data_IF_504959407447
#
_entry.id   IF_504959407447
#
_cell.length_a   1.000
_cell.length_b   1.000
_cell.length_c   1.000
_cell.angle_alpha   90.00
_cell.angle_beta   90.00
_cell.angle_gamma   90.00
#
_symmetry.space_group_name_H-M   'P 1'
#
loop_
_entity.id
_entity.type
_entity.pdbx_description
1 polymer ?
#
# COMPACT_ATOMS: atom_id res chain seq x y z
N UNK A 1 8.08 17.62 -27.59
CA UNK A 1 8.31 17.88 -26.67
C UNK A 1 6.78 18.99 -26.41
N UNK A 2 5.87 18.12 -25.86
CA UNK A 2 4.28 19.15 -25.74
C UNK A 2 4.61 19.32 -24.10
N UNK A 3 3.95 20.07 -23.79
CA UNK A 3 3.26 21.20 -22.69
C UNK A 3 3.89 20.37 -21.11
N UNK A 4 4.58 20.76 -20.50
CA UNK A 4 4.48 20.21 -19.29
C UNK A 4 4.31 21.45 -18.03
N UNK A 5 3.80 22.69 -18.91
CA UNK A 5 3.51 23.87 -18.06
C UNK A 5 1.94 23.70 -17.17
N UNK A 6 1.19 22.30 -17.10
CA UNK A 6 0.35 22.10 -16.24
C UNK A 6 -0.27 21.37 -15.78
N UNK A 7 1.06 20.10 -15.64
CA UNK A 7 0.79 18.71 -14.62
C UNK A 7 0.83 19.13 -13.47
N UNK A 8 1.25 20.24 -12.76
CA UNK A 8 1.81 19.97 -11.19
C UNK A 8 0.57 20.07 -10.83
N UNK A 9 -0.73 20.80 -11.00
CA UNK A 9 -2.16 21.12 -10.35
C UNK A 9 -3.06 19.84 -10.44
N UNK A 10 -2.76 19.00 -11.34
CA UNK A 10 -3.31 17.27 -12.14
C UNK A 10 -3.08 16.54 -11.37
N UNK A 11 -1.88 16.21 -11.04
CA UNK A 11 -1.61 15.21 -10.40
C UNK A 11 -1.79 15.39 -8.35
N UNK A 12 -2.10 16.55 -8.57
CA UNK A 12 -2.05 16.94 -6.85
C UNK A 12 -3.64 16.97 -6.35
N UNK A 13 -4.12 17.48 -7.65
CA UNK A 13 -5.83 17.51 -7.22
C UNK A 13 -6.45 15.95 -7.34
N UNK A 14 -5.70 14.95 -8.03
CA UNK A 14 -6.11 13.77 -8.47
C UNK A 14 -5.76 13.03 -7.22
N UNK A 15 -4.78 13.15 -6.56
CA UNK A 15 -3.53 12.70 -5.28
C UNK A 15 -4.89 13.05 -4.14
N UNK A 16 -5.16 14.10 -4.33
CA UNK A 16 -6.30 15.06 -3.09
C UNK A 16 -7.05 14.28 -2.71
N UNK A 17 -7.81 14.25 -3.89
CA UNK A 17 -8.95 13.54 -3.73
C UNK A 17 -9.12 12.19 -3.34
N UNK A 18 -8.10 11.35 -3.86
CA UNK A 18 -7.79 9.74 -3.12
C UNK A 18 -7.47 9.74 -1.90
N UNK A 19 -6.32 10.52 -1.47
CA UNK A 19 -6.79 10.53 0.13
C UNK A 19 -7.64 11.02 0.63
N UNK A 20 -8.77 12.24 0.69
CA UNK A 20 -9.57 12.12 1.05
C UNK A 20 -10.58 10.90 0.61
N UNK A 21 -10.76 10.08 -0.01
CA UNK A 21 -11.83 8.77 -0.90
C UNK A 21 -11.30 8.15 0.18
N UNK A 22 -9.94 7.91 0.89
CA UNK A 22 -9.80 7.17 1.73
C UNK A 22 -9.84 7.07 3.12
N UNK A 23 -10.88 8.09 3.71
CA UNK A 23 -11.29 8.58 4.78
C UNK A 23 -10.39 8.66 5.90
N UNK A 24 -9.24 8.77 5.51
CA UNK A 24 -8.16 8.73 7.23
C UNK A 24 -8.35 10.54 7.33
N UNK A 25 -7.83 10.58 8.80
CA UNK A 25 -7.58 11.43 9.36
C UNK A 25 -6.71 12.84 8.81
N UNK A 26 -6.52 13.92 9.17
CA UNK A 26 -5.55 14.79 8.48
C UNK A 26 -4.22 14.90 9.07
N UNK A 27 -4.25 14.28 10.34
CA UNK A 27 -2.73 13.98 10.14
C UNK A 27 -2.27 12.92 9.56
N UNK A 28 -2.95 11.24 9.85
CA UNK A 28 -2.34 10.38 8.41
C UNK A 28 -1.92 11.05 7.30
N UNK A 29 -2.95 11.82 6.69
CA UNK A 29 -2.41 12.45 4.87
C UNK A 29 -1.48 13.18 5.14
N UNK A 30 -0.90 14.10 5.88
CA UNK A 30 0.26 14.83 6.40
C UNK A 30 1.56 13.90 6.39
N UNK A 31 1.40 12.83 7.26
CA UNK A 31 2.75 12.28 7.76
C UNK A 31 2.54 11.35 6.33
N UNK A 32 1.67 10.60 5.57
CA UNK A 32 2.07 9.92 4.60
C UNK A 32 2.55 10.78 3.20
N UNK A 33 2.30 12.40 3.02
CA UNK A 33 2.83 13.05 2.25
C UNK A 33 3.90 13.44 2.57
N UNK A 34 4.67 14.08 3.73
CA UNK A 34 6.04 13.60 4.44
C UNK A 34 6.53 12.72 3.79
N UNK A 35 6.05 11.27 3.66
CA UNK A 35 7.19 10.23 4.39
C UNK A 35 6.77 10.04 2.42
N UNK A 36 6.22 10.23 1.49
CA UNK A 36 5.77 10.10 0.09
C UNK A 36 6.93 10.89 -0.15
N UNK A 37 7.40 12.06 0.57
CA UNK A 37 8.15 12.87 -0.27
C UNK A 37 9.57 12.65 0.27
N UNK A 38 9.86 12.07 1.23
CA UNK A 38 11.13 11.58 1.48
C UNK A 38 11.69 10.51 1.06
N UNK A 39 10.46 9.66 0.22
CA UNK A 39 10.79 8.08 -0.14
C UNK A 39 10.53 7.57 -1.96
N UNK A 40 10.33 9.04 -2.25
CA UNK A 40 9.90 8.97 -3.80
C UNK A 40 11.05 8.63 -4.93
N UNK A 41 12.49 8.79 -4.40
CA UNK A 41 13.11 8.54 -5.34
C UNK A 41 13.33 7.05 -4.80
N UNK A 42 14.02 6.81 -3.69
CA UNK A 42 14.33 5.09 -3.14
C UNK A 42 13.40 4.51 -3.61
N UNK A 43 12.08 4.48 -3.76
CA UNK A 43 11.09 3.82 -3.81
C UNK A 43 11.12 3.71 -5.90
N UNK A 44 11.18 4.32 -6.21
CA UNK A 44 11.41 4.50 -7.58
C UNK A 44 12.31 4.31 -8.94
N UNK A 45 13.62 4.26 -7.58
CA UNK A 45 14.76 4.16 -8.62
C UNK A 45 14.69 2.92 -9.71
N UNK A 46 14.87 1.97 -9.03
CA UNK A 46 15.11 0.30 -9.71
C UNK A 46 13.98 0.64 -10.96
N UNK A 47 12.54 0.85 -10.72
CA UNK A 47 12.04 1.23 -12.19
C UNK A 47 11.99 2.15 -12.84
N UNK A 48 13.10 3.08 -12.24
CA UNK A 48 13.18 4.24 -13.62
C UNK A 48 14.82 3.78 -14.42
N UNK A 49 15.99 3.07 -13.73
CA UNK A 49 17.08 2.51 -14.00
C UNK A 49 16.84 0.89 -15.30
N UNK A 50 15.71 0.44 -14.87
CA UNK A 50 15.11 -0.83 -15.69
C UNK A 50 14.60 -0.37 -16.85
N UNK A 51 14.32 0.84 -16.98
CA UNK A 51 13.59 1.75 -17.98
C UNK A 51 14.62 2.50 -19.30
N UNK A 52 15.20 3.36 -18.29
CA UNK A 52 15.97 4.21 -19.29
C UNK A 52 18.04 3.75 -18.51
N UNK A 53 18.80 4.17 -19.74
CA UNK A 53 19.85 3.56 -19.74
C UNK A 53 20.85 5.00 -19.85
N UNK A 54 20.41 5.90 -20.18
CA UNK A 54 20.98 7.26 -20.29
C UNK A 54 20.59 7.81 -19.28
N UNK A 55 21.87 8.73 -18.34
CA UNK A 55 22.05 9.15 -17.27
C UNK A 55 21.25 10.53 -16.82
N UNK A 56 21.04 11.26 -18.13
CA UNK A 56 20.66 12.77 -18.04
C UNK A 56 19.13 12.34 -17.94
N UNK A 57 18.62 11.77 -18.90
CA UNK A 57 17.12 11.04 -18.67
C UNK A 57 16.85 10.79 -17.20
N UNK A 58 17.49 9.65 -16.56
CA UNK A 58 17.25 9.22 -15.35
C UNK A 58 16.95 9.97 -14.14
N UNK A 59 18.09 11.40 -14.50
CA UNK A 59 17.81 12.44 -13.99
C UNK A 59 16.58 13.12 -13.58
N UNK A 60 16.20 13.97 -15.17
CA UNK A 60 14.97 14.44 -15.66
C UNK A 60 13.82 13.34 -14.93
N UNK A 61 13.61 12.08 -15.23
CA UNK A 61 12.63 11.39 -14.68
C UNK A 61 13.00 11.25 -13.21
N UNK A 62 13.69 11.27 -12.35
CA UNK A 62 13.65 11.33 -10.91
C UNK A 62 13.16 12.70 -10.28
N UNK A 63 13.91 13.92 -11.32
CA UNK A 63 13.76 15.42 -10.84
C UNK A 63 11.99 15.80 -11.35
N UNK A 64 11.26 15.06 -12.07
CA UNK A 64 10.08 14.85 -12.31
C UNK A 64 9.25 14.48 -11.67
N UNK A 65 9.43 13.58 -11.05
CA UNK A 65 8.93 12.62 -9.67
C UNK A 65 8.96 13.38 -8.53
N UNK A 66 9.63 13.61 -8.11
CA UNK A 66 10.16 14.80 -7.04
C UNK A 66 9.37 16.07 -7.25
N UNK A 67 8.72 16.67 -8.23
CA UNK A 67 8.03 18.03 -8.30
C UNK A 67 6.35 17.44 -8.81
N UNK A 68 6.14 16.19 -8.60
CA UNK A 68 4.85 15.86 -9.29
C UNK A 68 3.50 16.11 -8.24
N UNK A 69 3.48 16.11 -6.95
CA UNK A 69 3.14 16.75 -6.11
C UNK A 69 2.87 17.90 -5.29
N UNK A 70 3.65 18.58 -5.46
CA UNK A 70 4.38 20.03 -4.98
C UNK A 70 5.68 20.51 -5.63
N UNK A 71 6.00 21.62 -5.97
CA UNK A 71 7.10 22.42 -6.35
C UNK A 71 8.03 23.13 -5.37
N UNK A 72 9.25 22.66 -4.84
CA UNK A 72 10.11 23.23 -3.73
C UNK A 72 9.83 24.90 -4.14
N UNK A 73 9.65 25.43 -3.01
CA UNK A 73 9.91 27.45 -3.40
C UNK A 73 11.06 27.63 -2.48
N UNK A 74 11.91 28.38 -3.96
CA UNK A 74 13.47 28.91 -3.23
C UNK A 74 13.23 29.90 -2.51
N UNK A 75 12.45 30.45 -1.96
CA UNK A 75 11.59 31.44 -0.92
C UNK A 75 11.82 31.46 0.36
N UNK A 76 11.25 30.08 0.23
CA UNK A 76 10.57 29.33 1.60
C UNK A 76 10.97 27.52 1.95
N UNK A 77 11.53 27.18 2.72
CA UNK A 77 11.98 25.90 2.90
C UNK A 77 11.22 25.27 4.12
N UNK A 78 10.03 24.18 3.85
CA UNK A 78 9.41 24.46 5.43
C UNK A 78 9.81 23.23 5.79
N UNK A 79 10.92 22.91 5.40
CA UNK A 79 12.30 22.27 6.37
C UNK A 79 12.71 22.47 7.08
N UNK A 80 12.97 23.67 7.30
CA UNK A 80 13.39 24.90 8.00
C UNK A 80 12.69 24.75 9.22
N UNK A 81 11.36 24.36 9.62
CA UNK A 81 10.47 24.73 10.63
C UNK A 81 10.81 23.27 11.44
N UNK A 82 11.20 22.28 10.98
CA UNK A 82 11.37 20.76 11.19
C UNK A 82 12.41 20.47 12.12
N UNK A 83 12.25 19.84 13.80
CA UNK A 83 13.35 18.99 14.34
C UNK A 83 13.09 17.82 13.45
N UNK A 84 14.71 17.58 13.32
CA UNK A 84 14.19 16.01 12.75
C UNK A 84 13.97 14.96 13.70
N UNK A 85 14.63 15.13 14.89
CA UNK A 85 14.94 14.04 15.40
C UNK A 85 13.33 13.17 15.89
N UNK A 86 12.10 14.20 16.33
CA UNK A 86 11.16 12.66 16.42
C UNK A 86 10.78 12.13 15.10
N UNK A 87 11.08 12.96 14.15
CA UNK A 87 10.60 11.74 12.45
C UNK A 87 11.76 10.71 12.51
N UNK A 88 13.09 10.90 12.37
CA UNK A 88 14.10 10.22 12.67
C UNK A 88 13.66 9.06 13.67
N UNK A 89 13.08 9.24 14.87
CA UNK A 89 12.83 8.54 16.20
C UNK A 89 11.40 7.37 15.33
N UNK A 90 10.57 7.73 15.22
CA UNK A 90 9.73 7.37 14.24
C UNK A 90 10.08 6.20 13.59
N UNK A 91 10.86 6.94 12.09
CA UNK A 91 11.62 5.80 11.91
C UNK A 91 12.31 4.52 12.05
N UNK A 92 13.31 5.13 12.23
CA UNK A 92 14.08 3.73 13.36
C UNK A 92 13.02 3.16 14.27
N UNK A 93 11.64 3.69 15.15
CA UNK A 93 11.26 3.11 15.43
C UNK A 93 9.85 1.93 14.82
N UNK A 94 9.79 2.30 13.47
CA UNK A 94 9.27 1.60 12.59
C UNK A 94 9.94 0.37 12.43
N UNK A 95 11.05 0.57 11.74
CA UNK A 95 12.37 -0.55 11.87
C UNK A 95 12.51 -1.56 12.24
N UNK A 96 12.61 -1.29 13.54
CA UNK A 96 12.90 -1.74 14.75
C UNK A 96 12.02 -2.67 15.06
N UNK A 97 10.54 -2.40 14.82
CA UNK A 97 9.40 -3.22 15.03
C UNK A 97 9.31 -4.16 13.80
N UNK A 98 9.22 -3.76 13.53
CA UNK A 98 9.10 -4.88 11.75
C UNK A 98 10.42 -5.69 11.83
N UNK A 99 12.10 -5.25 11.74
CA UNK A 99 12.84 -6.56 12.01
C UNK A 99 12.97 -7.32 12.91
N UNK A 100 13.00 -6.67 14.20
CA UNK A 100 12.95 -7.33 15.59
C UNK A 100 11.61 -8.19 15.83
N UNK A 101 10.23 -7.24 15.93
CA UNK A 101 9.22 -7.58 17.01
C UNK A 101 8.42 -8.54 15.72
N UNK A 102 7.92 -8.01 14.68
CA UNK A 102 7.46 -8.71 13.63
C UNK A 102 8.08 -9.76 12.52
N UNK A 103 8.98 -9.68 12.02
CA UNK A 103 10.07 -10.77 11.48
C UNK A 103 10.88 -11.26 12.28
N UNK A 104 11.03 -11.49 13.35
CA UNK A 104 11.97 -11.83 14.50
C UNK A 104 13.48 -12.19 14.08
N UNK A 105 14.18 -11.08 13.03
CA UNK A 105 15.17 -10.83 12.65
C UNK A 105 15.85 -10.02 13.77
N UNK A 106 16.54 -10.46 14.80
CA UNK A 106 17.14 -9.67 15.69
C UNK A 106 18.20 -9.18 15.41
N UNK A 107 18.34 -7.84 16.02
CA UNK A 107 19.61 -6.70 15.98
C UNK A 107 20.02 -6.48 14.39
N UNK A 108 19.12 -6.72 13.40
CA UNK A 108 19.40 -6.27 12.20
C UNK A 108 19.80 -4.71 11.95
N UNK A 109 19.18 -3.99 12.63
CA UNK A 109 19.84 -2.52 12.97
C UNK A 109 21.04 -2.33 13.74
N UNK A 110 21.77 -2.85 14.72
CA UNK A 110 22.82 -3.12 15.08
C UNK A 110 23.72 -3.69 13.84
N UNK A 111 23.65 -4.82 13.61
CA UNK A 111 24.26 -5.68 12.23
C UNK A 111 24.32 -4.14 11.40
N UNK A 112 23.58 -3.74 10.84
CA UNK A 112 23.72 -2.45 9.56
C UNK A 112 24.68 -2.16 10.50
N UNK A 113 24.37 -1.41 11.65
CA UNK A 113 25.12 0.18 12.42
C UNK A 113 27.18 -0.34 12.69
N UNK A 114 26.80 -1.58 12.94
CA UNK A 114 28.44 -2.05 13.02
C UNK A 114 28.99 -2.67 11.33
N UNK A 115 28.28 -2.64 10.80
CA UNK A 115 28.79 -2.87 9.15
C UNK A 115 29.35 -1.85 8.64
N UNK A 116 28.37 -0.48 9.09
CA UNK A 116 28.27 1.04 8.36
C UNK A 116 28.31 1.96 9.38
N UNK A 117 29.61 2.17 10.21
CA UNK A 117 29.62 2.70 11.07
C UNK A 117 29.47 4.25 11.01
N UNK A 118 29.88 4.20 9.90
CA UNK A 118 30.39 5.67 8.61
C UNK A 118 28.91 6.25 8.54
N UNK A 119 27.48 5.41 8.25
CA UNK A 119 26.10 5.61 7.74
C UNK A 119 25.27 5.22 8.81
N UNK A 120 25.42 5.79 9.72
CA UNK A 120 24.16 6.18 11.00
C UNK A 120 23.37 7.57 11.09
N UNK A 121 23.58 8.60 10.27
CA UNK A 121 23.57 9.61 11.48
C UNK A 121 21.62 9.78 11.33
N UNK A 122 20.88 9.45 10.66
CA UNK A 122 19.65 8.88 10.85
C UNK A 122 19.40 8.31 13.01
N UNK A 123 19.66 7.69 12.95
CA UNK A 123 20.19 6.74 13.43
C UNK A 123 20.43 7.53 14.80
N UNK A 124 21.64 8.00 14.80
CA UNK A 124 23.02 8.64 15.51
C UNK A 124 21.91 9.77 16.58
N UNK A 125 21.00 10.41 16.11
CA UNK A 125 20.46 11.46 16.76
C UNK A 125 18.55 10.75 17.09
N UNK A 126 18.13 9.60 17.07
CA UNK A 126 17.31 9.06 17.26
C UNK A 126 16.80 7.98 18.26
N UNK A 127 15.99 8.02 19.00
CA UNK A 127 16.18 6.85 20.09
C UNK A 127 14.42 6.31 19.49
N UNK A 128 14.54 4.86 19.74
CA UNK A 128 13.28 4.12 19.92
C UNK A 128 12.25 4.95 20.58
N UNK A 129 11.05 4.40 19.92
CA UNK A 129 9.88 5.07 21.09
C UNK A 129 9.30 3.71 21.82
N UNK A 130 9.41 3.70 22.80
CA UNK A 130 9.22 2.25 23.92
C UNK A 130 7.93 1.48 23.97
N UNK A 131 6.88 2.96 23.69
CA UNK A 131 5.12 2.77 23.76
C UNK A 131 5.16 2.32 22.47
N UNK A 132 5.59 2.44 21.36
CA UNK A 132 5.00 1.57 20.27
C UNK A 132 6.16 0.17 20.23
N UNK A 133 7.27 0.26 20.29
CA UNK A 133 7.88 -1.41 20.92
C UNK A 133 6.93 -2.11 21.98
N UNK A 134 6.66 -1.64 23.05
CA UNK A 134 5.91 -2.36 23.65
C UNK A 134 4.16 -3.01 23.09
N UNK A 135 3.62 -2.12 22.41
CA UNK A 135 2.24 -2.24 21.47
C UNK A 135 2.50 -3.72 20.67
N UNK A 136 3.43 -3.57 19.96
CA UNK A 136 3.98 -4.61 18.90
C UNK A 136 4.71 -5.72 19.52
N UNK A 137 5.13 -6.03 20.76
CA UNK A 137 5.43 -6.81 21.10
C UNK A 137 4.96 -8.16 21.42
N UNK A 138 5.90 -9.10 20.59
CA UNK A 138 5.06 -10.72 20.44
C UNK A 138 4.02 -10.48 19.82
N UNK A 139 3.77 -9.89 18.76
CA UNK A 139 2.33 -9.37 17.68
C UNK A 139 3.44 -10.69 16.30
N UNK A 140 1.91 -11.14 16.03
CA UNK A 140 2.37 -11.95 15.05
C UNK A 140 2.34 -11.17 13.33
N UNK A 141 2.94 -10.97 12.81
CA UNK A 141 3.50 -10.29 11.12
C UNK A 141 1.67 -10.56 10.66
N UNK A 142 1.40 -9.89 10.27
CA UNK A 142 0.09 -9.79 9.90
C UNK A 142 -0.15 -8.97 9.15
N UNK A 143 -1.45 -8.91 8.28
CA UNK A 143 -1.51 -7.43 7.33
C UNK A 143 -2.39 -6.34 7.90
N UNK A 144 -3.57 -6.57 9.58
CA UNK A 144 -3.73 -5.82 10.09
C UNK A 144 -2.50 -5.37 11.14
N UNK A 145 -2.04 -6.13 11.75
CA UNK A 145 -0.33 -5.60 12.39
C UNK A 145 -0.01 -4.21 11.36
N UNK A 146 0.49 -4.97 10.62
CA UNK A 146 0.99 -3.80 9.54
C UNK A 146 0.66 -2.99 9.17
N UNK A 147 -0.70 -2.42 9.04
CA UNK A 147 -1.50 -1.96 8.74
C UNK A 147 -2.04 -0.84 9.97
N UNK A 148 -2.22 -1.10 10.74
CA UNK A 148 -2.01 -0.80 12.32
C UNK A 148 -0.41 -0.02 12.58
N UNK A 149 0.69 -0.29 12.26
CA UNK A 149 1.65 0.10 12.09
C UNK A 149 1.99 1.23 11.76
N UNK A 150 1.54 1.09 10.26
CA UNK A 150 1.62 2.03 8.71
C UNK A 150 0.56 3.49 9.56
N UNK A 151 -0.70 3.26 10.09
CA UNK A 151 -1.69 4.25 10.39
C UNK A 151 -0.79 4.85 11.37
N UNK A 152 -0.09 4.63 12.76
CA UNK A 152 0.64 5.19 13.76
C UNK A 152 1.43 5.61 13.34
N UNK A 153 2.63 4.95 12.22
CA UNK A 153 3.48 5.80 11.73
C UNK A 153 3.30 7.40 10.80
N UNK A 154 2.34 6.89 10.26
CA UNK A 154 2.19 7.91 9.56
C UNK A 154 1.38 8.97 10.52
N UNK A 155 0.33 8.90 11.26
CA UNK A 155 -0.41 9.90 11.85
C UNK A 155 0.76 10.46 12.91
N UNK A 156 1.94 9.34 13.76
CA UNK A 156 2.51 10.36 14.68
C UNK A 156 3.21 11.79 13.78
N UNK A 157 4.16 11.18 12.29
CA UNK A 157 4.66 12.56 12.19
C UNK A 157 3.71 13.30 11.22
N UNK A 158 2.42 13.24 10.91
CA UNK A 158 1.23 14.02 10.70
C UNK A 158 0.80 14.80 11.74
N UNK A 159 0.95 14.71 13.31
CA UNK A 159 0.58 15.09 14.27
C UNK A 159 1.42 16.08 14.06
N UNK A 160 3.02 15.87 14.38
CA UNK A 160 4.04 16.69 14.43
C UNK A 160 3.89 18.00 13.41
N UNK A 161 3.89 17.43 12.04
CA UNK A 161 3.66 18.73 11.01
C UNK A 161 1.99 19.41 11.18
N UNK A 162 1.24 19.15 11.54
CA UNK A 162 0.54 19.61 11.85
C UNK A 162 0.38 20.79 13.14
N UNK A 163 1.17 20.19 13.96
CA UNK A 163 1.08 20.98 14.97
C UNK A 163 2.37 22.35 14.74
N UNK A 164 2.93 22.24 13.74
CA UNK A 164 3.97 23.13 13.34
C UNK A 164 2.63 24.10 12.19
N UNK A 165 1.77 23.91 11.75
CA UNK A 165 0.75 24.24 11.19
C UNK A 165 1.17 24.05 9.73
N UNK A 166 1.85 23.08 9.33
CA UNK A 166 2.04 23.08 7.95
C UNK A 166 0.91 22.59 7.24
N UNK A 167 0.41 23.09 6.01
CA UNK A 167 -0.32 22.15 4.66
C UNK A 167 0.19 21.33 4.40
N UNK A 168 -0.57 20.37 3.62
CA UNK A 168 -0.30 19.35 2.76
C UNK A 168 1.00 19.17 1.87
N UNK A 169 0.85 20.87 1.07
CA UNK A 169 2.17 20.78 0.04
C UNK A 169 2.96 20.72 1.01
N UNK A 170 3.50 21.90 2.34
CA UNK A 170 4.39 22.08 2.87
C UNK A 170 5.09 20.47 3.08
N UNK A 171 4.11 20.03 3.55
CA UNK A 171 4.57 18.55 4.29
C UNK A 171 5.33 17.55 3.52
N UNK A 172 4.65 17.58 1.80
CA UNK A 172 5.06 16.90 1.14
C UNK A 172 6.37 17.82 0.51
N UNK A 173 6.95 18.65 0.44
CA UNK A 173 8.24 19.40 0.32
C UNK A 173 9.17 18.71 1.36
N UNK A 174 9.09 19.29 2.71
CA UNK A 174 9.12 19.15 3.88
C UNK A 174 9.73 17.33 3.54
N UNK A 175 9.53 16.91 3.52
CA UNK A 175 9.41 15.55 2.91
C UNK A 175 11.08 15.02 1.88
N UNK A 176 10.65 15.94 0.95
CA UNK A 176 11.63 15.65 0.33
C UNK A 176 13.22 16.43 0.06
N UNK A 177 12.78 17.87 1.34
CA UNK A 177 14.18 18.23 1.88
C UNK A 177 14.73 17.62 2.75
N UNK A 178 13.70 16.61 3.96
CA UNK A 178 14.36 15.66 4.41
C UNK A 178 15.31 14.78 3.74
N UNK A 179 14.69 13.89 2.85
CA UNK A 179 15.57 12.84 1.76
C UNK A 179 16.39 13.67 1.42
N UNK A 180 17.03 14.93 0.91
CA UNK A 180 18.03 15.63 0.23
C UNK A 180 19.10 15.75 1.47
N UNK A 181 18.30 16.10 2.79
CA UNK A 181 19.30 16.62 3.30
C UNK A 181 20.40 15.42 4.04
N UNK A 182 19.17 13.99 4.12
CA UNK A 182 20.04 12.61 5.11
C UNK A 182 20.71 11.85 4.15
N UNK A 183 20.09 11.99 2.87
CA UNK A 183 20.69 11.14 1.46
C UNK A 183 22.52 11.30 1.53
N UNK A 184 22.43 12.82 1.47
CA UNK A 184 23.66 13.36 0.95
C UNK A 184 24.61 13.56 2.29
N UNK A 185 24.29 12.99 3.74
CA UNK A 185 24.94 12.92 4.81
C UNK A 185 25.49 11.20 4.59
N UNK A 186 23.69 10.56 4.60
CA UNK A 186 24.00 9.02 5.04
C UNK A 186 23.14 8.44 3.68
N UNK A 187 23.67 8.00 2.53
CA UNK A 187 22.92 7.52 1.53
C UNK A 187 22.14 6.11 1.81
N UNK A 188 23.05 5.25 2.42
CA UNK A 188 22.89 3.91 2.35
C UNK A 188 21.99 3.45 4.10
N UNK A 189 22.16 4.26 5.03
CA UNK A 189 21.22 4.12 6.34
C UNK A 189 19.92 4.64 5.65
N UNK A 190 19.73 5.73 5.60
CA UNK A 190 18.65 6.32 5.07
C UNK A 190 17.77 5.79 3.80
N UNK A 191 18.20 4.97 2.92
CA UNK A 191 17.71 3.98 1.56
C UNK A 191 17.32 2.41 2.48
N UNK A 192 17.97 2.15 3.50
CA UNK A 192 18.09 1.07 4.24
C UNK A 192 16.51 1.35 4.86
N UNK A 193 16.48 2.54 6.00
CA UNK A 193 15.58 2.36 6.59
C UNK A 193 14.13 2.92 5.86
N UNK A 194 14.10 3.35 4.68
CA UNK A 194 13.41 4.06 3.98
C UNK A 194 12.39 2.39 3.12
N UNK A 195 12.90 1.67 2.87
CA UNK A 195 13.07 0.71 1.71
C UNK A 195 12.42 -0.20 2.55
N UNK A 196 12.41 -0.51 4.09
CA UNK A 196 12.32 -1.07 4.85
C UNK A 196 10.58 -0.69 5.23
N UNK A 197 10.58 0.54 5.55
CA UNK A 197 8.73 0.91 5.75
C UNK A 197 8.28 0.54 3.90
N UNK A 198 8.83 0.79 2.81
CA UNK A 198 7.92 0.66 1.69
C UNK A 198 7.48 -0.41 1.23
N UNK A 199 8.61 -1.48 1.68
CA UNK A 199 8.16 -3.04 1.58
C UNK A 199 7.13 -3.85 2.59
N UNK A 200 7.12 -3.16 3.30
CA UNK A 200 6.16 -3.87 4.37
C UNK A 200 5.10 -2.53 4.78
N UNK A 201 4.54 -1.66 3.66
CA UNK A 201 3.82 -1.35 3.40
C UNK A 201 2.41 -1.73 3.28
N UNK A 202 1.04 -1.59 3.92
CA UNK A 202 -0.20 -2.60 3.45
C UNK A 202 -0.33 -2.28 2.13
N UNK A 203 -1.35 -3.28 1.58
CA UNK A 203 -1.43 -3.09 0.33
C UNK A 203 -1.92 -1.30 0.11
N UNK A 204 -2.70 -1.02 0.37
CA UNK A 204 -3.60 0.61 0.45
C UNK A 204 -2.61 1.31 0.26
N UNK A 205 -1.40 1.47 1.42
CA UNK A 205 -0.42 2.63 1.11
C UNK A 205 0.60 1.63 -0.13
N UNK A 206 0.87 0.74 -0.12
CA UNK A 206 1.50 0.35 -1.34
C UNK A 206 1.08 0.87 -2.75
N UNK A 207 -0.29 0.75 -2.97
CA UNK A 207 -1.13 1.55 -3.72
C UNK A 207 -0.47 3.02 -4.14
N UNK A 208 -1.05 3.85 -3.07
CA UNK A 208 -0.41 5.40 -3.12
C UNK A 208 0.61 5.82 -3.36
N UNK A 209 1.79 4.91 -2.40
CA UNK A 209 3.23 4.79 -3.14
C UNK A 209 3.48 5.02 -4.34
N UNK A 210 2.79 3.66 -5.30
CA UNK A 210 2.96 3.76 -6.23
C UNK A 210 2.43 4.97 -7.27
N UNK A 211 1.11 5.53 -6.51
CA UNK A 211 0.56 7.05 -7.85
C UNK A 211 1.43 7.74 -8.38
N UNK A 212 2.68 7.91 -7.92
CA UNK A 212 2.95 9.11 -9.17
C UNK A 212 3.89 8.82 -10.26
N UNK A 213 4.30 7.19 -9.89
CA UNK A 213 4.87 6.65 -10.88
C UNK A 213 3.67 6.22 -11.53
N UNK A 214 3.01 5.41 -11.68
CA UNK A 214 1.54 5.25 -12.74
C UNK A 214 0.66 6.20 -12.73
N UNK A 215 0.91 7.59 -12.31
CA UNK A 215 0.34 8.65 -13.18
C UNK A 215 1.41 9.19 -14.52
N UNK A 216 3.00 9.31 -13.69
CA UNK A 216 3.65 9.76 -15.28
C UNK A 216 3.74 8.62 -16.10
N UNK A 217 3.58 7.63 -16.02
CA UNK A 217 3.41 6.84 -17.60
C UNK A 217 2.31 5.82 -17.69
N UNK A 218 1.20 5.79 -17.06
CA UNK A 218 0.08 5.22 -17.05
C UNK A 218 -1.17 6.17 -16.61
N UNK A 219 -1.31 7.74 -17.05
CA UNK A 219 -2.44 8.42 -16.24
C UNK A 219 -4.05 7.77 -17.07
N UNK A 220 -4.03 7.46 -18.05
CA UNK A 220 -4.98 7.24 -18.65
C UNK A 220 -6.06 6.20 -17.47
N UNK A 221 -4.94 4.83 -17.42
CA UNK A 221 -5.26 3.61 -17.08
C UNK A 221 -5.84 3.76 -15.42
N UNK A 222 -4.68 4.69 -15.00
CA UNK A 222 -5.37 5.54 -13.53
C UNK A 222 -6.44 6.06 -13.35
N UNK A 223 -6.47 6.75 -14.19
CA UNK A 223 -8.03 7.83 -14.03
C UNK A 223 -8.97 6.82 -14.00
N UNK A 224 -8.59 5.54 -15.11
CA UNK A 224 -10.00 4.79 -15.21
C UNK A 224 -10.28 3.63 -14.20
N UNK A 225 -9.12 3.21 -13.57
CA UNK A 225 -8.67 2.32 -12.10
C UNK A 225 -9.64 2.99 -11.11
N UNK A 226 -10.37 2.32 -10.29
CA UNK A 226 -10.86 2.89 -9.28
C UNK A 226 -9.98 2.13 -8.01
N UNK A 227 -10.35 2.86 -7.15
CA UNK A 227 -9.02 2.59 -5.58
C UNK A 227 -8.81 0.72 -5.39
N UNK A 228 -9.89 0.72 -5.07
CA UNK A 228 -10.23 -0.93 -5.31
C UNK A 228 -9.55 -1.88 -5.71
N UNK A 229 -9.43 -1.59 -6.84
CA UNK A 229 -8.98 -2.08 -8.25
C UNK A 229 -7.26 -2.30 -7.94
N UNK A 230 -6.66 -1.04 -7.28
CA UNK A 230 -5.01 -0.66 -7.81
C UNK A 230 -4.89 -1.40 -6.02
N UNK A 231 -5.88 -1.28 -5.26
CA UNK A 231 -5.27 -1.83 -3.90
C UNK A 231 -5.52 -3.76 -4.18
N UNK A 232 -6.30 -3.68 -4.87
CA UNK A 232 -6.47 -5.64 -5.33
C UNK A 232 -4.85 -6.22 -6.02
N UNK A 233 -4.85 -5.08 -6.90
CA UNK A 233 -3.45 -5.30 -8.05
C UNK A 233 -2.23 -5.50 -7.18
N UNK A 234 -2.01 -4.56 -6.21
CA UNK A 234 -0.83 -4.76 -5.10
C UNK A 234 -0.57 -5.11 -4.05
N UNK A 235 -1.77 -5.79 -4.38
CA UNK A 235 -2.42 -7.33 -2.87
C UNK A 235 -1.69 -8.63 -3.36
N UNK A 236 -2.19 -8.53 -4.85
CA UNK A 236 -2.01 -9.98 -5.51
C UNK A 236 -0.57 -9.93 -6.32
N UNK A 237 -0.03 -8.91 -6.67
CA UNK A 237 1.53 -8.44 -7.15
C UNK A 237 2.58 -9.29 -6.16
N UNK A 238 2.06 -9.26 -5.13
CA UNK A 238 3.05 -10.41 -4.07
C UNK A 238 2.70 -11.55 -3.77
N UNK A 239 1.51 -12.27 -4.54
CA UNK A 239 0.98 -13.34 -3.94
C UNK A 239 1.31 -14.05 -5.84
N UNK A 240 0.90 -15.51 -6.19
CA UNK A 240 1.44 -16.36 -6.83
C UNK A 240 1.11 -15.93 -8.50
N UNK A 241 1.73 -15.32 -8.92
CA UNK A 241 1.61 -14.46 -10.30
C UNK A 241 1.04 -15.56 -11.12
N UNK A 242 1.31 -16.80 -11.47
CA UNK A 242 0.45 -17.78 -12.15
C UNK A 242 -0.57 -17.59 -12.28
N UNK A 243 -1.36 -17.72 -11.34
CA UNK A 243 -2.98 -17.29 -11.36
C UNK A 243 -3.41 -15.91 -10.87
N UNK A 244 -2.63 -15.19 -10.58
CA UNK A 244 -2.96 -13.80 -10.59
C UNK A 244 -3.57 -13.08 -11.73
N UNK A 245 -3.48 -14.19 -13.24
CA UNK A 245 -3.57 -13.48 -14.37
C UNK A 245 -5.03 -13.63 -14.48
N UNK A 246 -5.33 -15.02 -14.10
CA UNK A 246 -6.69 -15.45 -14.05
C UNK A 246 -8.11 -15.00 -13.31
N UNK A 247 -7.29 -14.39 -12.45
CA UNK A 247 -8.05 -13.43 -10.92
C UNK A 247 -8.38 -12.15 -11.36
N UNK A 248 -7.48 -11.14 -11.95
CA UNK A 248 -7.09 -10.10 -12.55
C UNK A 248 -8.32 -10.41 -13.85
N UNK A 249 -8.57 -11.30 -14.49
CA UNK A 249 -9.20 -11.16 -16.08
C UNK A 249 -10.45 -11.46 -15.46
N UNK A 250 -10.88 -12.04 -14.54
CA UNK A 250 -12.59 -12.27 -13.32
C UNK A 250 -12.50 -10.95 -13.14
N UNK A 251 -11.39 -10.47 -12.22
CA UNK A 251 -11.82 -8.82 -11.75
C UNK A 251 -12.20 -7.87 -12.64
N UNK A 252 -11.91 -7.72 -14.08
CA UNK A 252 -12.22 -6.98 -14.98
C UNK A 252 -13.59 -7.24 -15.68
N UNK A 253 -14.01 -8.37 -15.54
CA UNK A 253 -15.41 -9.04 -16.03
C UNK A 253 -16.42 -8.84 -15.32
N UNK A 254 -15.72 -8.63 -13.97
CA UNK A 254 -16.78 -8.33 -12.92
C UNK A 254 -17.26 -6.92 -12.78
N UNK A 255 -16.10 -6.34 -12.25
CA UNK A 255 -15.95 -4.93 -11.75
C UNK A 255 -15.94 -3.87 -13.37
N UNK A 256 -15.86 -3.92 -14.00
CA UNK A 256 -15.75 -2.98 -15.32
C UNK A 256 -16.50 -3.26 -16.68
N UNK A 257 -16.93 -2.22 -17.12
CA UNK A 257 -17.64 -2.24 -18.35
C UNK A 257 -16.41 -2.20 -19.44
N UNK A 258 -17.05 -2.60 -20.54
CA UNK A 258 -16.14 -2.70 -22.01
C UNK A 258 -16.50 -1.64 -22.64
N UNK A 259 -15.01 -0.76 -22.69
CA UNK A 259 -15.29 0.43 -23.79
C UNK A 259 -16.17 1.33 -23.79
N UNK A 260 -16.07 2.49 -22.64
CA UNK A 260 -14.77 2.78 -22.26
C UNK A 260 -14.56 2.03 -21.10
N UNK A 261 -13.72 1.52 -20.67
CA UNK A 261 -13.40 0.82 -19.29
C UNK A 261 -13.42 2.11 -18.02
N UNK A 262 -14.63 1.78 -17.27
CA UNK A 262 -15.09 2.25 -16.21
C UNK A 262 -15.70 1.15 -15.48
N UNK A 263 -15.66 1.80 -14.03
CA UNK A 263 -16.37 1.05 -12.74
C UNK A 263 -18.11 0.77 -13.15
N UNK A 264 -18.68 -0.71 -13.22
CA UNK A 264 -19.86 -0.79 -13.37
C UNK A 264 -20.73 -0.17 -12.08
N UNK A 265 -22.01 0.67 -12.30
CA UNK A 265 -22.61 0.97 -11.46
C UNK A 265 -23.22 0.46 -10.44
N UNK A 266 -23.02 -0.54 -10.80
CA UNK A 266 -23.75 -1.44 -9.66
C UNK A 266 -22.99 -1.50 -8.32
N UNK A 267 -21.48 -1.65 -8.43
CA UNK A 267 -20.42 -0.96 -7.51
C UNK A 267 -19.64 -0.08 -7.22
N UNK A 268 -20.99 0.19 -6.21
CA UNK A 268 -20.65 1.62 -5.56
C UNK A 268 -20.44 1.69 -3.97
N UNK A 269 -19.06 1.80 -4.17
CA UNK A 269 -18.13 1.79 -2.94
C UNK A 269 -18.54 2.55 -1.33
N UNK A 270 -18.75 3.75 -2.77
CA UNK A 270 -18.87 5.04 -1.47
C UNK A 270 -20.72 5.13 -1.24
N UNK A 271 -21.51 5.05 -1.49
CA UNK A 271 -23.04 4.98 -1.48
C UNK A 271 -23.82 3.86 -0.40
N UNK A 272 -23.39 2.73 -1.09
CA UNK A 272 -23.72 1.17 -0.56
C UNK A 272 -23.23 1.09 0.75
N UNK A 273 -24.14 0.55 1.16
CA UNK A 273 -24.39 -0.36 2.73
C UNK A 273 -22.72 -1.16 2.38
N UNK A 274 -21.46 -1.12 3.45
CA UNK A 274 -20.17 -1.77 3.36
C UNK A 274 -20.84 -3.61 3.52
N UNK A 275 -21.76 -3.79 4.72
CA UNK A 275 -22.14 -5.29 4.41
C UNK A 275 -22.60 -6.19 3.21
N UNK A 276 -23.80 -4.90 2.05
CA UNK A 276 -24.36 -5.24 1.08
C UNK A 276 -22.81 -5.48 -0.01
N UNK A 277 -22.27 -4.51 0.19
CA UNK A 277 -21.10 -4.32 -0.48
C UNK A 277 -20.04 -5.64 -0.31
N UNK A 278 -19.98 -6.23 0.57
CA UNK A 278 -19.13 -7.36 1.23
C UNK A 278 -20.17 -8.68 0.94
N UNK A 279 -20.72 -8.79 1.33
CA UNK A 279 -21.89 -9.78 0.87
C UNK A 279 -22.26 -10.30 -0.69
N UNK A 280 -21.82 -9.20 -1.45
CA UNK A 280 -21.98 -9.06 -3.19
C UNK A 280 -21.05 -9.59 -3.77
N UNK A 281 -19.43 -9.18 -3.22
CA UNK A 281 -18.27 -9.66 -3.30
C UNK A 281 -18.19 -11.15 -3.16
N UNK A 282 -18.26 -11.65 -1.98
CA UNK A 282 -18.13 -12.88 -1.93
C UNK A 282 -19.26 -13.74 -2.66
N UNK A 283 -20.51 -13.54 -2.86
CA UNK A 283 -21.03 -14.12 -3.63
C UNK A 283 -20.77 -14.37 -5.39
N UNK A 284 -20.93 -13.01 -5.81
CA UNK A 284 -20.06 -12.60 -7.01
C UNK A 284 -18.45 -13.44 -7.25
N UNK A 285 -17.75 -13.63 -6.50
CA UNK A 285 -16.45 -14.08 -6.77
C UNK A 285 -16.33 -15.74 -6.58
N UNK A 286 -17.29 -15.99 -5.97
CA UNK A 286 -17.56 -17.54 -6.05
C UNK A 286 -17.77 -17.57 -7.52
N UNK A 287 -18.47 -17.42 -8.21
CA UNK A 287 -18.84 -17.82 -9.45
C UNK A 287 -18.06 -17.51 -10.35
N UNK A 288 -16.51 -17.44 -10.36
CA UNK A 288 -15.51 -17.41 -11.10
C UNK A 288 -15.22 -18.95 -12.27
N UNK A 289 -15.59 -19.68 -11.67
CA UNK A 289 -15.85 -21.08 -11.86
C UNK A 289 -16.76 -21.85 -12.74
N UNK A 290 -17.98 -20.38 -12.80
CA UNK A 290 -18.99 -20.42 -14.01
C UNK A 290 -18.32 -19.55 -14.74
N UNK A 291 -17.65 -19.00 -15.11
CA UNK A 291 -16.96 -18.54 -16.23
C UNK A 291 -15.92 -19.20 -17.43
N UNK A 292 -15.61 -18.71 -18.59
CA UNK A 292 -14.78 -19.00 -19.21
C UNK A 292 -13.33 -19.36 -18.23
N UNK A 293 -12.83 -18.98 -17.13
CA UNK A 293 -12.03 -19.12 -16.88
C UNK A 293 -12.08 -20.25 -15.66
N UNK A 294 -13.02 -21.05 -15.34
CA UNK A 294 -13.27 -21.88 -15.10
C UNK A 294 -12.62 -23.24 -15.44
N UNK A 295 -12.78 -23.30 -17.20
CA UNK A 295 -11.45 -24.02 -17.75
C UNK A 295 -10.43 -24.20 -17.21
N UNK A 296 -9.79 -22.68 -16.50
CA UNK A 296 -8.22 -23.18 -16.33
C UNK A 296 -8.47 -23.97 -15.03
N UNK A 297 -8.77 -23.96 -14.41
CA UNK A 297 -8.87 -24.87 -12.41
C UNK A 297 -7.45 -25.32 -12.71
N UNK A 298 -7.38 -26.13 -13.62
CA UNK A 298 -6.14 -27.30 -13.21
C UNK A 298 -5.05 -26.35 -13.00
N UNK A 299 -4.62 -25.08 -13.49
CA UNK A 299 -3.60 -24.23 -13.40
C UNK A 299 -3.63 -23.73 -11.76
N UNK A 300 -5.03 -24.01 -11.29
CA UNK A 300 -5.05 -23.51 -9.70
C UNK A 300 -4.76 -24.67 -8.97
N UNK A 301 -5.46 -25.78 -9.58
CA UNK A 301 -4.69 -27.24 -8.35
C UNK A 301 -3.26 -27.63 -8.64
N UNK A 302 -2.21 -27.03 -9.55
CA UNK A 302 -0.77 -27.23 -9.74
C UNK A 302 -0.10 -26.02 -8.89
N UNK A 303 -0.69 -24.97 -7.99
CA UNK A 303 -0.19 -24.40 -6.86
C UNK A 303 -0.70 -25.11 -5.45
N UNK A 304 0.66 -25.14 -4.90
CA UNK A 304 0.32 -25.15 -3.21
C UNK A 304 0.53 -23.89 -2.77
N UNK A 305 0.87 -22.70 -3.04
CA UNK A 305 0.66 -21.30 -2.69
C UNK A 305 -0.54 -21.04 -2.62
N UNK A 306 -1.44 -21.65 -1.64
CA UNK A 306 -2.52 -20.92 -1.06
C UNK A 306 -2.73 -21.63 0.38
N UNK A 307 -3.31 -20.39 1.21
CA UNK A 307 -3.78 -20.31 2.84
C UNK A 307 -4.61 -21.28 2.83
N UNK A 308 -5.84 -21.57 2.40
CA UNK A 308 -6.50 -22.94 2.83
C UNK A 308 -6.18 -24.11 1.51
N UNK A 309 -5.28 -24.26 1.22
CA UNK A 309 -4.77 -25.52 0.40
C UNK A 309 -5.06 -26.95 0.60
N UNK A 310 -6.14 -27.24 1.76
CA UNK A 310 -7.08 -28.25 1.76
C UNK A 310 -8.52 -28.22 1.53
N UNK A 311 -8.41 -27.40 0.75
CA UNK A 311 -10.21 -27.26 0.09
C UNK A 311 -9.43 -27.72 -1.66
N UNK A 312 -8.23 -28.52 -1.96
CA UNK A 312 -8.44 -28.79 -3.37
C UNK A 312 -9.41 -29.97 -3.67
N UNK A 313 -9.78 -30.38 -4.95
CA UNK A 313 -10.52 -31.31 -4.62
C UNK A 313 -11.68 -31.69 -3.81
N UNK A 314 -12.02 -31.05 -2.83
CA UNK A 314 -12.98 -30.70 -1.70
C UNK A 314 -14.11 -30.22 -2.19
N UNK A 315 -15.56 -31.38 -2.02
CA UNK A 315 -17.00 -30.64 -2.23
C UNK A 315 -17.17 -30.04 -0.89
N UNK A 316 -17.55 -29.11 -0.55
CA UNK A 316 -18.46 -28.09 0.04
C UNK A 316 -20.00 -27.68 -0.37
N UNK A 317 -20.45 -27.30 1.02
CA UNK A 317 -21.81 -26.55 0.14
C UNK A 317 -21.01 -25.32 0.34
N UNK A 318 -21.95 -24.11 -0.21
CA UNK A 318 -21.90 -22.91 -0.22
C UNK A 318 -21.84 -21.90 1.10
N UNK A 319 -22.43 -21.96 2.03
CA UNK A 319 -22.34 -21.47 3.17
C UNK A 319 -20.76 -21.89 3.92
N UNK A 320 -20.88 -23.47 4.21
CA UNK A 320 -19.40 -23.76 4.38
C UNK A 320 -18.18 -23.10 4.32
N UNK A 321 -18.21 -22.93 2.74
CA UNK A 321 -16.88 -22.11 1.90
C UNK A 321 -17.11 -20.69 2.35
N UNK A 322 -18.33 -20.04 2.19
CA UNK A 322 -18.03 -18.63 2.66
C UNK A 322 -18.13 -18.82 4.44
N UNK A 323 -18.36 -19.70 5.71
CA UNK A 323 -17.81 -19.89 6.71
C UNK A 323 -16.55 -19.75 7.14
N UNK A 324 -15.47 -20.25 5.80
CA UNK A 324 -14.51 -20.71 5.85
C UNK A 324 -13.84 -19.23 5.63
N UNK A 325 -14.04 -18.49 4.86
CA UNK A 325 -13.92 -17.49 3.95
C UNK A 325 -13.37 -16.22 5.17
N UNK A 326 -14.66 -16.25 5.58
CA UNK A 326 -15.01 -15.49 6.82
C UNK A 326 -14.22 -15.83 7.83
N UNK A 327 -13.79 -16.92 8.28
CA UNK A 327 -12.99 -17.38 9.55
C UNK A 327 -11.39 -17.22 9.08
N UNK A 328 -10.82 -17.27 7.35
CA UNK A 328 -9.31 -17.04 6.90
C UNK A 328 -9.38 -15.33 6.95
N UNK A 329 -10.30 -14.49 6.88
CA UNK A 329 -10.04 -13.03 6.95
C UNK A 329 -10.07 -12.78 8.29
N UNK A 330 -10.42 -13.23 9.11
CA UNK A 330 -10.83 -12.79 10.79
C UNK A 330 -9.49 -13.39 11.48
N UNK A 331 -9.32 -14.84 10.87
CA UNK A 331 -7.90 -15.33 12.11
C UNK A 331 -6.37 -15.39 11.28
N UNK A 332 -6.34 -15.11 9.50
CA UNK A 332 -5.38 -15.00 9.07
C UNK A 332 -5.22 -13.71 8.94
N UNK A 333 -5.66 -13.03 8.73
CA UNK A 333 -5.73 -11.58 8.00
C UNK A 333 -5.75 -10.35 9.03
N UNK A 334 -6.51 -11.26 10.34
CA UNK A 334 -6.75 -10.10 11.57
C UNK A 334 -7.74 -9.01 11.15
N UNK A 335 -8.67 -9.48 10.45
CA UNK A 335 -9.42 -8.35 9.77
C UNK A 335 -10.94 -8.66 10.33
N UNK A 336 -11.46 -7.57 11.09
CA UNK A 336 -13.40 -8.30 11.78
C UNK A 336 -13.88 -7.83 11.11
N UNK A 337 -14.69 -8.78 10.37
CA UNK A 337 -15.76 -7.91 9.36
C UNK A 337 -16.53 -6.92 9.74
N UNK A 338 -17.31 -7.40 11.02
CA UNK A 338 -18.09 -6.24 11.50
C UNK A 338 -17.46 -4.98 11.92
N UNK A 339 -16.16 -5.03 12.55
CA UNK A 339 -15.54 -4.00 12.86
C UNK A 339 -15.32 -3.17 11.22
N UNK A 340 -15.09 -3.71 10.04
CA UNK A 340 -14.66 -3.17 8.85
C UNK A 340 -16.55 -2.55 8.63
N UNK A 341 -17.30 -2.60 9.06
CA UNK A 341 -18.74 -2.30 8.41
C UNK A 341 -18.90 -1.48 9.49
N UNK A 342 -18.43 -1.26 10.73
CA UNK A 342 -18.86 0.00 11.83
C UNK A 342 -17.88 1.05 11.94
N UNK A 343 -16.66 0.53 11.70
CA UNK A 343 -15.47 1.29 12.56
C UNK A 343 -14.77 1.98 11.63
N UNK A 344 -14.29 1.08 10.14
CA UNK A 344 -12.89 1.06 9.65
C UNK A 344 -13.25 3.03 8.60
N UNK A 345 -12.00 3.19 8.03
CA UNK A 345 -11.83 3.81 7.68
C UNK A 345 -12.22 3.29 5.96
N UNK A 346 -12.60 3.81 4.60
CA UNK A 346 -13.16 3.77 3.60
C UNK A 346 -11.79 2.85 2.93
N UNK A 347 -10.45 3.09 2.97
CA UNK A 347 -9.58 2.22 2.18
C UNK A 347 -8.98 1.35 3.62
N UNK A 348 -9.55 0.97 4.67
CA UNK A 348 -9.57 -0.21 5.40
C UNK A 348 -10.88 -1.35 4.37
N UNK A 349 -11.87 -0.36 4.40
CA UNK A 349 -13.11 -1.19 4.16
C UNK A 349 -12.48 -1.55 2.36
N UNK A 350 -11.91 -0.68 1.49
CA UNK A 350 -11.57 -1.01 0.07
C UNK A 350 -10.83 -2.37 0.21
N UNK A 351 -9.77 -2.03 1.51
CA UNK A 351 -8.28 -3.08 1.40
C UNK A 351 -9.16 -4.48 1.70
N UNK A 352 -10.31 -4.67 2.58
CA UNK A 352 -10.85 -5.63 3.11
C UNK A 352 -11.67 -6.77 1.88
N UNK A 353 -12.28 -5.50 1.06
CA UNK A 353 -13.13 -5.50 -0.19
C UNK A 353 -12.27 -6.69 -1.36
N UNK A 354 -10.95 -6.01 -1.39
CA UNK A 354 -10.04 -6.32 -2.42
C UNK A 354 -9.69 -8.30 -2.36
N UNK A 355 -9.20 -7.99 -0.58
CA UNK A 355 -8.73 -9.52 0.11
C UNK A 355 -9.64 -10.35 -0.41
N UNK A 356 -11.33 -10.17 0.50
CA UNK A 356 -12.14 -10.82 0.02
C UNK A 356 -12.48 -11.63 -1.03
N UNK A 357 -12.48 -11.04 -2.32
CA UNK A 357 -12.04 -10.43 -3.68
C UNK A 357 -11.78 -11.62 -4.39
N UNK A 358 -10.16 -11.75 -3.79
CA UNK A 358 -9.51 -12.09 -4.19
C UNK A 358 -9.09 -14.07 -3.64
N UNK A 359 -9.05 -13.45 -2.34
CA UNK A 359 -9.68 -14.90 -1.30
C UNK A 359 -10.83 -15.75 -2.14
N UNK A 360 -11.66 -15.53 -1.91
CA UNK A 360 -12.80 -16.25 -2.45
C UNK A 360 -12.72 -16.38 -3.89
N UNK A 361 -12.42 -15.96 -4.84
CA UNK A 361 -11.80 -16.41 -6.06
C UNK A 361 -11.06 -17.81 -6.51
N UNK A 362 -9.65 -17.40 -5.70
CA UNK A 362 -8.79 -18.04 -5.81
C UNK A 362 -9.34 -19.79 -4.95
N UNK A 363 -9.70 -19.74 -3.85
CA UNK A 363 -9.88 -20.77 -3.11
C UNK A 363 -11.66 -21.16 -3.64
N UNK A 364 -12.15 -20.81 -4.38
CA UNK A 364 -13.46 -21.08 -5.29
C UNK A 364 -13.06 -22.47 -6.30
N UNK A 365 -11.68 -22.01 -6.69
CA UNK A 365 -11.24 -22.82 -7.99
C UNK A 365 -10.48 -24.03 -7.59
N UNK A 366 -10.49 -24.05 -6.25
CA UNK A 366 -9.70 -25.35 -6.04
C UNK A 366 -10.83 -26.18 -5.34
N UNK A 367 -12.32 -25.78 -5.61
CA UNK A 367 -13.38 -26.88 -4.80
C UNK A 367 -13.28 -27.80 -5.97
N UNK A 368 -14.07 -29.10 -5.76
CA UNK A 368 -14.05 -29.79 -6.92
C UNK A 368 -15.70 -28.97 -7.25
N UNK A 369 -16.77 -29.24 -6.48
CA UNK A 369 -18.09 -28.57 -6.85
C UNK A 369 -18.45 -27.96 -5.32
N UNK A 370 -19.28 -26.96 -5.10
CA UNK A 370 -20.51 -26.88 -4.45
C UNK A 370 -21.73 -28.03 -4.39
N UNK A 371 -22.02 -28.36 -3.34
CA UNK A 371 -23.05 -29.29 -2.95
C UNK A 371 -24.25 -28.18 -2.77
N UNK A 372 -25.11 -28.56 -3.42
CA UNK A 372 -26.29 -27.82 -3.89
C UNK A 372 -27.44 -27.83 -2.17
#
# INVERSE_FOLDING_TARGET
>A
MENLTNTDTVFKTYFDQTLERCGWSEEVQKGLLFFLGTSIVTANTDQILSRYKDEIRIQEELHYLIRLYAKPNEAYDPFNEIEATPISSAILTYNHIVLNELLGQENQIEKFIKQNPDHTSIISDASVLEDWTFEFKDTKYKLATLHRLNIKFFEYIGQYLKALHLDNTQCYVAGINYYQKYQSIDFEGTNFLSLTIIDTLSPVFKTLFAYPLLFTYHPNELNANHLFSSILQFFYMNANTDIAKYVHQYHHQLFYTQNPRKVRKEWNFEKEKRGVIISQIVHNAMNIRKTMIGNYRSHFLQSDNYIMKELKDKTMTREDFKGSISHLIETYYEMKIDDVIEKSTHAEFLQTCAILYYETAVHAMLLKEFKS
#
